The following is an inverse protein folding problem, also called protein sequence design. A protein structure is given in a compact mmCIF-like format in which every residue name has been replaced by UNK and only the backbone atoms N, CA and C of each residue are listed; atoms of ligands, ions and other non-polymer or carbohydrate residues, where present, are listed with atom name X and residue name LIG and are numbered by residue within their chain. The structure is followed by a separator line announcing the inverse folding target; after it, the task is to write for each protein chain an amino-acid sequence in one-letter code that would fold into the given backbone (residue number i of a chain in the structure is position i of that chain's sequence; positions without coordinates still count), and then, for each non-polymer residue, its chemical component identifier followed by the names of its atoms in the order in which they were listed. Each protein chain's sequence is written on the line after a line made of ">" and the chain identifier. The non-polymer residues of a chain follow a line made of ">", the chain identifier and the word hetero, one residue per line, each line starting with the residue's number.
data_IF_566107435169
#
_entry.id   IF_566107435169
#
_cell.length_a   1.000
_cell.length_b   1.000
_cell.length_c   1.000
_cell.angle_alpha   90.00
_cell.angle_beta   90.00
_cell.angle_gamma   90.00
#
_symmetry.space_group_name_H-M   'P 1'
#
loop_
_entity.id
_entity.type
_entity.pdbx_description
1 polymer ?
#
# COMPACT_ATOMS: atom_id res chain seq x y z
N UNK A 1 -10.11 11.89 -0.23
CA UNK A 1 -9.60 12.58 -1.72
C UNK A 1 -8.30 12.23 -1.92
N UNK A 2 -7.65 12.71 -1.14
CA UNK A 2 -5.39 12.64 -1.09
C UNK A 2 -4.82 10.97 -1.01
N UNK A 3 -5.44 10.00 -0.47
CA UNK A 3 -4.84 8.68 -0.33
C UNK A 3 -5.48 8.11 -2.11
N UNK A 4 -6.72 8.51 -2.60
CA UNK A 4 -6.85 8.47 -3.81
C UNK A 4 -5.74 9.37 -4.60
N UNK A 5 -5.13 10.34 -4.52
CA UNK A 5 -3.96 11.02 -4.94
C UNK A 5 -2.76 10.58 -5.05
N UNK A 6 -2.58 10.30 -3.85
CA UNK A 6 -1.13 9.42 -3.63
C UNK A 6 -1.69 7.86 -4.04
N UNK A 7 -2.37 7.16 -4.14
CA UNK A 7 -2.59 6.19 -4.56
C UNK A 7 -2.80 6.25 -6.04
N UNK A 8 -3.09 7.25 -6.80
CA UNK A 8 -3.35 7.66 -7.92
C UNK A 8 -1.69 8.06 -8.69
N UNK A 9 -0.79 8.47 -7.78
CA UNK A 9 0.54 9.09 -7.92
C UNK A 9 1.34 7.48 -8.28
N UNK A 10 0.81 6.82 -7.79
CA UNK A 10 1.50 5.52 -7.41
C UNK A 10 0.85 4.85 -8.70
N UNK A 11 -0.46 4.80 -8.58
CA UNK A 11 -1.18 4.10 -10.25
C UNK A 11 -0.35 4.63 -11.04
N UNK A 12 -0.34 6.23 -11.63
CA UNK A 12 0.30 6.76 -12.50
C UNK A 12 1.37 6.27 -13.17
N UNK A 13 2.48 5.90 -11.90
CA UNK A 13 3.83 5.66 -12.18
C UNK A 13 3.86 3.97 -12.39
N UNK A 14 2.94 3.41 -11.97
CA UNK A 14 2.24 1.88 -12.28
C UNK A 14 1.86 1.76 -13.43
N UNK A 15 0.58 2.62 -14.64
CA UNK A 15 0.34 2.71 -15.49
C UNK A 15 0.95 2.74 -17.05
N UNK A 16 2.33 3.53 -16.68
CA UNK A 16 2.77 4.22 -17.48
C UNK A 16 4.06 3.55 -18.69
N UNK A 17 4.19 2.24 -17.47
CA UNK A 17 5.08 1.02 -18.19
C UNK A 17 5.95 -0.02 -17.13
N UNK A 18 5.54 0.06 -15.99
CA UNK A 18 6.13 -0.19 -14.85
C UNK A 18 5.44 -1.68 -14.28
N UNK A 19 4.81 -2.16 -15.08
CA UNK A 19 4.49 -3.66 -14.28
C UNK A 19 5.86 -4.84 -14.03
N UNK A 20 6.88 -4.48 -14.75
CA UNK A 20 7.92 -5.56 -14.69
C UNK A 20 9.18 -4.73 -13.29
N UNK A 21 9.05 -2.97 -13.34
CA UNK A 21 9.87 -2.79 -12.21
C UNK A 21 9.59 -2.99 -10.64
N UNK A 22 8.59 -3.44 -10.36
CA UNK A 22 7.98 -3.75 -8.79
C UNK A 22 8.62 -4.34 -8.38
N UNK A 23 9.49 -5.12 -9.07
CA UNK A 23 10.29 -6.40 -8.77
C UNK A 23 11.55 -5.79 -7.77
N UNK A 24 12.23 -4.69 -8.45
CA UNK A 24 12.91 -4.08 -8.26
C UNK A 24 13.85 -2.82 -7.44
N UNK A 25 12.06 -2.21 -7.06
CA UNK A 25 11.94 -0.95 -6.33
C UNK A 25 12.61 -1.31 -4.91
N UNK A 26 11.99 -2.20 -4.56
CA UNK A 26 12.64 -2.75 -2.67
C UNK A 26 13.80 -2.49 -2.82
N UNK A 27 14.66 -3.05 -4.14
CA UNK A 27 16.36 -2.95 -3.93
C UNK A 27 16.69 -1.70 -4.30
N UNK A 28 16.01 -1.19 -4.78
CA UNK A 28 16.94 0.44 -5.81
C UNK A 28 16.41 1.82 -5.03
N UNK A 29 14.91 1.62 -4.55
CA UNK A 29 14.53 3.22 -4.12
C UNK A 29 15.42 3.45 -2.82
N UNK A 30 16.43 4.71 -2.68
CA UNK A 30 17.37 5.38 -1.72
C UNK A 30 16.60 6.04 -1.01
N UNK A 31 16.08 7.02 -1.94
CA UNK A 31 15.58 8.70 -1.14
C UNK A 31 14.06 8.76 -1.40
N UNK A 32 13.34 9.24 -0.27
CA UNK A 32 11.67 9.71 -0.26
C UNK A 32 11.79 10.72 0.14
N UNK A 33 11.46 11.87 -0.31
CA UNK A 33 10.95 13.31 0.33
C UNK A 33 9.55 13.75 -0.50
N UNK A 34 8.78 13.55 0.57
CA UNK A 34 7.20 13.59 0.64
C UNK A 34 6.85 15.10 1.45
N UNK A 35 8.26 15.58 2.18
CA UNK A 35 7.88 16.47 3.47
C UNK A 35 7.20 17.56 2.60
N UNK A 36 6.66 18.64 3.82
CA UNK A 36 5.99 20.11 3.36
C UNK A 36 4.77 19.64 2.61
N UNK A 37 3.78 18.51 2.36
CA UNK A 37 2.50 18.63 1.91
C UNK A 37 1.35 18.30 2.71
N UNK A 38 0.46 18.06 2.28
CA UNK A 38 -1.12 17.92 3.05
C UNK A 38 -1.34 16.31 3.11
N UNK A 39 -0.51 15.62 3.25
CA UNK A 39 -1.39 14.24 3.59
C UNK A 39 -1.54 13.58 4.72
N UNK A 40 -2.41 13.13 4.33
CA UNK A 40 -3.35 12.74 5.68
C UNK A 40 -3.31 11.33 6.06
N UNK A 41 -3.70 10.87 6.90
CA UNK A 41 -4.08 9.34 7.06
C UNK A 41 -2.46 8.39 7.74
N UNK A 42 -2.58 7.53 7.62
CA UNK A 42 -1.45 6.29 8.27
C UNK A 42 -0.62 6.29 6.96
N UNK A 43 0.75 5.63 7.93
CA UNK A 43 2.05 5.41 7.58
C UNK A 43 1.85 4.40 6.81
N UNK A 44 1.68 3.60 5.53
CA UNK A 44 1.40 2.20 5.03
C UNK A 44 2.80 1.69 4.90
N UNK A 45 2.18 0.63 6.32
CA UNK A 45 3.39 -0.03 6.97
C UNK A 45 3.60 -1.29 5.40
N UNK A 46 2.98 -1.74 4.93
CA UNK A 46 3.62 -2.95 4.05
C UNK A 46 4.20 -2.81 2.94
N UNK A 47 3.99 -1.25 2.46
CA UNK A 47 4.77 -0.85 1.31
C UNK A 47 6.31 -0.21 1.66
N UNK A 48 5.97 0.87 2.65
CA UNK A 48 7.11 1.14 2.87
C UNK A 48 8.58 0.50 3.54
N UNK A 49 7.92 -0.23 4.59
CA UNK A 49 8.75 -1.84 5.09
C UNK A 49 9.45 -2.33 4.34
N UNK A 50 8.66 -2.32 3.00
CA UNK A 50 9.70 -3.41 2.20
C UNK A 50 10.18 -3.17 1.35
N UNK A 51 10.93 -1.40 1.65
CA UNK A 51 12.01 -0.44 0.39
C UNK A 51 13.09 -0.84 1.38
N UNK A 52 13.92 -2.59 1.10
CA UNK A 52 15.02 -2.61 1.66
C UNK A 52 15.95 -1.58 1.88
N UNK A 53 16.56 -1.39 0.40
CA UNK A 53 17.30 -0.24 -0.07
C UNK A 53 17.08 1.15 0.64
N UNK A 54 15.92 1.54 1.34
CA UNK A 54 15.90 3.01 1.32
C UNK A 54 16.61 3.49 2.86
N UNK A 55 17.31 4.48 2.47
CA UNK A 55 17.89 5.34 2.96
C UNK A 55 18.03 6.71 3.89
N UNK A 56 16.85 7.40 2.70
CA UNK A 56 16.45 8.47 3.24
C UNK A 56 15.19 8.52 3.17
N UNK A 57 14.56 8.70 4.27
CA UNK A 57 12.04 9.12 4.47
C UNK A 57 12.45 10.46 5.19
N UNK A 58 11.65 10.87 4.10
CA UNK A 58 11.71 12.20 4.97
C UNK A 58 9.86 12.75 4.74
N UNK A 59 9.33 12.96 5.80
CA UNK A 59 7.59 12.99 5.30
C UNK A 59 6.94 14.01 6.51
N UNK A 60 8.61 14.66 6.76
CA UNK A 60 7.81 15.84 7.58
C UNK A 60 6.74 17.06 7.21
N UNK A 61 5.88 17.82 8.25
CA UNK A 61 5.33 19.17 7.80
C UNK A 61 4.18 18.42 6.95
N UNK A 62 3.57 17.54 7.46
CA UNK A 62 1.96 17.07 6.67
C UNK A 62 1.28 16.94 8.07
N UNK A 63 0.02 16.21 7.44
CA UNK A 63 -0.56 16.18 8.26
C UNK A 63 -1.66 14.60 8.76
N UNK A 64 -0.20 14.23 8.67
CA UNK A 64 -0.52 12.09 8.84
C UNK A 64 -0.78 11.93 10.50
N UNK A 65 -1.33 10.83 10.25
CA UNK A 65 -2.13 10.16 11.83
C UNK A 65 -1.61 9.29 11.80
N UNK A 66 -1.98 8.67 13.11
CA UNK A 66 -1.69 7.00 13.65
C UNK A 66 -0.26 7.20 13.92
N UNK A 67 0.51 5.26 14.05
CA UNK A 67 1.66 5.19 14.76
C UNK A 67 2.72 5.01 13.95
N UNK A 68 4.09 5.20 14.07
CA UNK A 68 5.01 5.01 13.54
C UNK A 68 5.17 3.21 13.36
N UNK A 69 4.78 2.86 11.78
CA UNK A 69 4.98 1.33 11.66
C UNK A 69 6.10 0.97 12.37
N UNK A 70 5.83 -0.42 13.11
CA UNK A 70 7.03 -1.15 13.64
C UNK A 70 7.73 -1.93 12.77
N UNK A 71 7.65 -1.79 11.33
CA UNK A 71 7.89 -2.41 10.22
C UNK A 71 9.14 -1.40 9.67
N UNK A 72 8.98 -0.71 9.37
CA UNK A 72 10.38 0.87 9.67
C UNK A 72 11.25 0.04 10.11
N UNK A 73 11.53 -0.47 11.39
CA UNK A 73 12.31 -0.85 12.25
C UNK A 73 13.42 -1.56 11.60
N UNK A 74 12.61 -2.79 10.39
CA UNK A 74 13.63 -3.52 9.57
C UNK A 74 13.86 -3.14 8.29
N UNK A 75 13.82 -1.62 8.03
CA UNK A 75 14.92 -1.04 7.10
C UNK A 75 16.14 -1.03 7.74
N UNK A 76 17.10 -1.72 7.06
CA UNK A 76 18.20 -1.47 7.63
C UNK A 76 19.63 -0.34 6.79
N UNK A 77 19.19 0.13 6.33
CA UNK A 77 19.55 0.94 5.69
C UNK A 77 19.43 2.40 5.78
N UNK A 78 18.37 2.61 6.37
CA UNK A 78 17.83 4.20 6.78
C UNK A 78 19.19 4.80 7.57
N UNK A 79 19.24 6.48 6.86
CA UNK A 79 20.00 6.60 7.97
C UNK A 79 19.55 7.91 8.36
N UNK A 80 18.32 8.53 7.31
CA UNK A 80 18.29 9.44 7.36
C UNK A 80 16.45 9.60 7.48
N UNK A 81 16.22 10.11 8.46
CA UNK A 81 14.46 9.72 8.75
C UNK A 81 13.90 10.99 9.30
N UNK A 82 12.60 11.52 9.19
CA UNK A 82 12.05 12.98 9.37
C UNK A 82 10.56 12.84 9.15
N UNK A 83 9.69 12.80 10.46
CA UNK A 83 8.46 12.72 10.41
C UNK A 83 8.18 13.66 11.72
N UNK A 84 8.87 14.85 11.63
CA UNK A 84 8.35 16.18 12.35
C UNK A 84 7.10 16.74 11.59
N UNK A 85 6.69 17.61 12.63
CA UNK A 85 5.37 18.24 12.21
C UNK A 85 4.11 17.64 11.54
N UNK A 86 3.48 16.61 12.20
CA UNK A 86 2.53 15.78 11.83
C UNK A 86 1.83 15.21 13.23
N UNK A 87 1.01 14.73 13.00
CA UNK A 87 -0.29 14.01 14.18
C UNK A 87 -0.07 12.87 14.59
N UNK A 88 1.24 12.36 14.47
CA UNK A 88 1.59 10.94 14.61
C UNK A 88 1.42 10.71 15.92
N UNK A 89 0.97 9.19 16.96
CA UNK A 89 0.69 8.58 18.02
C UNK A 89 1.54 7.92 18.55
N UNK A 90 1.30 7.54 19.54
CA UNK A 90 1.94 5.90 20.36
C UNK A 90 3.44 6.08 20.50
N UNK A 91 4.08 4.91 20.75
CA UNK A 91 5.56 4.89 21.33
C UNK A 91 5.96 4.65 19.63
N UNK A 92 7.54 5.61 19.53
CA UNK A 92 8.03 5.39 18.65
C UNK A 92 9.06 4.23 18.65
N UNK A 93 9.05 3.27 17.47
CA UNK A 93 9.55 2.21 17.19
C UNK A 93 11.03 1.94 18.06
N UNK A 94 11.11 0.76 18.62
CA UNK A 94 12.34 0.29 18.82
C UNK A 94 13.12 -0.22 17.93
N UNK A 95 14.03 -0.35 17.51
CA UNK A 95 15.01 -0.75 16.53
C UNK A 95 16.40 -0.31 16.42
N UNK A 96 17.48 -1.05 15.69
CA UNK A 96 18.51 -0.63 16.05
C UNK A 96 18.79 0.59 15.64
N UNK A 97 18.47 1.41 14.47
CA UNK A 97 18.39 2.46 13.69
C UNK A 97 17.60 3.88 14.39
N UNK A 98 16.27 3.30 14.66
CA UNK A 98 15.08 4.19 15.53
C UNK A 98 15.67 5.16 16.56
N UNK A 99 16.50 4.18 16.74
CA UNK A 99 17.53 4.99 18.36
C UNK A 99 18.60 5.62 18.22
N UNK A 100 19.14 6.20 16.91
CA UNK A 100 20.04 6.83 16.53
C UNK A 100 19.50 8.08 16.05
N UNK A 101 17.96 8.00 15.64
CA UNK A 101 17.65 9.61 15.29
C UNK A 101 17.98 10.66 15.92
N UNK A 102 17.35 11.94 15.66
CA UNK A 102 17.80 12.90 16.82
C UNK A 102 16.30 13.31 17.59
N UNK A 103 16.16 14.24 18.43
CA UNK A 103 14.60 14.91 18.80
C UNK A 103 14.38 15.60 17.86
N UNK A 104 14.67 16.18 16.51
CA UNK A 104 14.41 17.21 15.78
C UNK A 104 13.60 16.28 14.65
N UNK A 105 13.98 14.91 14.53
CA UNK A 105 13.24 14.18 13.87
C UNK A 105 11.58 13.76 13.68
N UNK A 106 11.06 14.01 15.26
CA UNK A 106 10.46 13.49 15.64
C UNK A 106 9.70 15.04 16.66
N UNK A 107 10.06 15.90 16.60
CA UNK A 107 9.13 17.21 17.08
C UNK A 107 7.85 17.81 16.14
N UNK A 108 7.39 18.33 16.59
CA UNK A 108 5.81 18.98 16.00
C UNK A 108 4.78 17.83 16.69
N UNK A 109 5.00 16.34 16.86
CA UNK A 109 3.94 15.67 17.16
C UNK A 109 3.51 15.29 18.72
N UNK A 110 2.37 16.16 19.06
CA UNK A 110 2.06 15.95 20.25
C UNK A 110 1.67 15.05 20.80
N UNK A 111 1.76 13.54 20.33
CA UNK A 111 1.21 12.47 20.72
C UNK A 111 2.30 11.09 20.72
N UNK A 112 3.36 11.30 20.20
CA UNK A 112 4.24 10.49 20.22
C UNK A 112 5.20 10.52 21.68
N UNK A 113 5.65 9.26 21.97
CA UNK A 113 6.59 9.46 22.92
C UNK A 113 7.54 7.99 23.01
N UNK A 114 8.15 8.32 24.08
CA UNK A 114 9.93 7.15 24.27
C UNK A 114 11.33 7.88 23.20
N UNK A 115 11.97 7.23 23.55
CA UNK A 115 13.47 7.68 23.42
C UNK A 115 13.51 8.23 21.34
N UNK A 116 14.08 9.15 21.16
CA UNK A 116 14.83 10.01 21.81
C UNK A 116 14.07 11.07 22.57
N UNK A 117 12.70 11.10 22.20
CA UNK A 117 11.98 12.36 22.82
C UNK A 117 11.72 11.61 24.65
N UNK A 118 11.81 13.51 25.05
CA UNK A 118 12.05 13.57 26.87
C UNK A 118 9.93 12.96 27.24
N UNK A 119 9.66 12.76 26.18
CA UNK A 119 7.97 12.59 26.75
C UNK A 119 7.88 10.93 26.78
N UNK A 120 8.04 10.20 28.02
CA UNK A 120 8.19 8.80 28.43
C UNK A 120 6.40 8.36 27.89
N UNK A 121 6.38 7.03 27.30
CA UNK A 121 5.06 6.68 27.36
C UNK A 121 4.58 6.22 28.66
N UNK A 122 3.12 6.60 28.73
CA UNK A 122 2.58 6.06 29.63
C UNK A 122 2.67 4.39 29.66
N UNK A 123 3.02 3.68 30.85
CA UNK A 123 2.89 2.10 30.65
C UNK A 123 1.54 1.88 31.54
N UNK A 124 0.85 2.23 30.80
CA UNK A 124 -0.94 1.73 31.28
C UNK A 124 0.00 0.25 32.61
N UNK A 125 -0.33 0.34 33.53
CA UNK A 125 -0.24 -1.39 34.47
C UNK A 125 -1.34 -2.16 33.85
N UNK A 126 -1.00 -3.64 33.55
CA UNK A 126 -1.80 -3.85 32.99
C UNK A 126 -3.05 -3.92 34.40
N UNK A 127 -4.33 -3.79 34.12
CA UNK A 127 -5.52 -4.15 35.53
C UNK A 127 -4.79 -5.49 35.66
N UNK A 128 -5.44 -5.78 37.14
CA UNK A 128 -5.04 -7.27 37.64
C UNK A 128 -6.68 -7.45 36.90
N UNK A 129 -6.60 -9.35 36.47
CA UNK A 129 -7.21 -9.64 35.56
C UNK A 129 -8.56 -9.58 36.13
N UNK A 130 -9.73 -8.46 35.29
CA UNK A 130 -11.02 -9.07 36.39
C UNK A 130 -11.56 -9.63 34.86
N UNK A 131 -12.03 -10.98 35.41
CA UNK A 131 -12.63 -12.03 34.61
C UNK A 131 -13.77 -11.11 34.65
N UNK A 132 -14.26 -10.69 32.85
CA UNK A 132 -15.36 -10.39 32.43
C UNK A 132 -14.72 -10.79 30.73
N UNK A 133 -15.22 -11.55 29.76
CA UNK A 133 -15.59 -11.68 28.61
C UNK A 133 -16.17 -10.41 28.10
N UNK A 134 -15.20 -10.30 27.03
CA UNK A 134 -16.17 -9.16 26.36
C UNK A 134 -15.68 -9.67 24.59
N UNK A 135 -16.14 -9.63 23.92
CA UNK A 135 -16.45 -10.12 22.50
C UNK A 135 -16.35 -8.76 21.61
N UNK A 136 -14.86 -8.81 20.96
CA UNK A 136 -14.28 -7.90 20.26
C UNK A 136 -14.90 -8.81 18.80
N UNK A 137 -16.11 -8.14 18.33
CA UNK A 137 -16.48 -8.07 16.96
C UNK A 137 -16.85 -6.58 16.62
N UNK A 138 -15.71 -5.71 15.72
CA UNK A 138 -16.69 -5.17 14.72
C UNK A 138 -14.85 -4.49 14.04
N UNK A 139 -14.16 -5.68 13.54
CA UNK A 139 -13.31 -5.54 12.53
C UNK A 139 -13.99 -5.69 11.26
N UNK A 140 -14.33 -4.90 10.13
CA UNK A 140 -15.14 -5.42 8.95
C UNK A 140 -14.37 -6.16 8.09
N UNK A 141 -14.53 -7.85 8.37
CA UNK A 141 -14.54 -9.02 7.73
C UNK A 141 -15.21 -9.48 7.12
N UNK A 142 -14.88 -9.03 6.03
CA UNK A 142 -15.64 -9.83 4.84
C UNK A 142 -15.57 -10.53 4.66
N UNK A 143 -16.76 -11.86 5.79
CA UNK A 143 -16.27 -13.24 5.90
C UNK A 143 -17.31 -13.39 4.64
N UNK A 144 -16.82 -13.65 3.68
CA UNK A 144 -17.95 -14.05 2.30
C UNK A 144 -18.18 -15.73 3.09
N UNK A 145 -18.90 -16.07 2.83
CA UNK A 145 -19.36 -17.48 3.38
C UNK A 145 -18.62 -18.59 2.11
N UNK A 146 -18.42 -19.38 2.25
CA UNK A 146 -18.05 -20.38 1.38
C UNK A 146 -18.99 -20.84 0.34
N UNK A 147 -20.28 -20.78 1.17
CA UNK A 147 -21.30 -20.92 0.65
C UNK A 147 -21.85 -19.97 -0.63
N UNK A 148 -21.09 -18.62 -0.43
CA UNK A 148 -21.60 -17.50 -1.35
C UNK A 148 -20.35 -17.58 -2.25
N UNK A 149 -18.88 -17.76 -1.85
CA UNK A 149 -17.87 -18.01 -2.89
C UNK A 149 -17.97 -18.88 -3.74
N UNK A 150 -18.46 -19.77 -3.14
CA UNK A 150 -18.15 -21.44 -4.53
C UNK A 150 -19.02 -20.95 -5.47
N UNK A 151 -20.65 -20.26 -5.39
CA UNK A 151 -21.14 -20.51 -6.60
C UNK A 151 -20.61 -19.15 -7.38
N UNK A 152 -20.43 -17.95 -6.81
CA UNK A 152 -19.48 -16.57 -7.43
C UNK A 152 -18.54 -16.94 -8.88
N UNK A 153 -17.36 -17.98 -7.93
CA UNK A 153 -16.66 -18.93 -9.08
C UNK A 153 -16.74 -19.16 -9.66
N UNK A 154 -18.20 -20.29 -10.04
CA UNK A 154 -18.86 -21.20 -11.08
C UNK A 154 -19.51 -20.43 -11.63
N UNK A 155 -20.38 -19.66 -11.76
CA UNK A 155 -20.62 -18.93 -12.79
C UNK A 155 -20.17 -17.44 -13.02
N UNK A 156 -19.15 -17.25 -12.74
CA UNK A 156 -18.11 -16.48 -13.40
C UNK A 156 -17.07 -16.91 -14.31
N UNK A 157 -16.65 -18.48 -13.74
CA UNK A 157 -16.01 -19.09 -14.95
C UNK A 157 -17.00 -19.61 -16.28
N UNK A 158 -17.91 -19.94 -15.67
CA UNK A 158 -18.99 -20.19 -16.65
C UNK A 158 -19.49 -18.71 -17.56
N UNK A 159 -19.64 -17.59 -17.09
CA UNK A 159 -20.03 -16.75 -18.45
C UNK A 159 -18.98 -16.50 -19.01
N UNK A 160 -17.84 -16.37 -18.47
CA UNK A 160 -16.07 -16.02 -18.83
C UNK A 160 -15.58 -16.83 -20.04
N UNK A 161 -16.26 -18.06 -19.77
CA UNK A 161 -15.67 -19.18 -21.29
C UNK A 161 -16.91 -19.10 -22.14
N UNK A 162 -17.87 -19.00 -22.18
CA UNK A 162 -19.01 -18.53 -23.01
C UNK A 162 -18.82 -17.14 -23.40
N UNK A 163 -18.81 -16.14 -23.08
CA UNK A 163 -17.79 -14.66 -23.54
C UNK A 163 -17.28 -14.83 -24.72
N UNK A 164 -15.57 -15.52 -23.76
CA UNK A 164 -14.59 -15.69 -24.66
C UNK A 164 -15.17 -16.42 -25.90
N UNK A 165 -15.79 -17.76 -25.43
CA UNK A 165 -15.84 -18.58 -27.12
C UNK A 165 -16.87 -17.78 -28.50
N UNK A 166 -17.51 -17.03 -27.89
CA UNK A 166 -18.56 -15.67 -28.45
C UNK A 166 -17.52 -15.00 -29.04
N UNK A 167 -16.30 -14.31 -28.99
CA UNK A 167 -15.96 -13.37 -28.93
C UNK A 167 -14.88 -13.81 -30.19
N UNK A 168 -14.06 -15.48 -29.78
CA UNK A 168 -12.93 -15.74 -30.56
C UNK A 168 -14.15 -16.69 -31.88
N UNK A 169 -15.34 -16.88 -31.58
CA UNK A 169 -15.88 -17.30 -33.19
C UNK A 169 -16.05 -16.23 -34.22
N UNK A 170 -16.69 -14.75 -33.37
CA UNK A 170 -16.96 -13.69 -34.08
C UNK A 170 -15.68 -13.24 -34.55
N UNK A 171 -14.45 -13.22 -34.19
CA UNK A 171 -13.27 -12.84 -34.59
C UNK A 171 -13.01 -13.83 -35.61
N UNK A 172 -12.90 -14.90 -35.55
CA UNK A 172 -12.48 -15.94 -36.89
C UNK A 172 -13.40 -15.38 -37.64
N UNK A 173 -14.90 -15.57 -37.84
CA UNK A 173 -16.04 -15.44 -38.92
C UNK A 173 -15.40 -13.64 -39.54
N UNK A 174 -15.21 -12.58 -39.37
CA UNK A 174 -14.60 -11.45 -39.34
C UNK A 174 -13.43 -11.66 -40.17
N UNK A 175 -12.74 -12.30 -39.74
CA UNK A 175 -11.30 -12.80 -40.32
C UNK A 175 -11.35 -13.64 -41.72
N UNK A 176 -12.42 -14.55 -41.93
CA UNK A 176 -12.54 -15.09 -43.33
C UNK A 176 -13.45 -14.36 -44.17
N UNK A 177 -14.06 -13.54 -43.86
CA UNK A 177 -15.21 -12.72 -44.59
C UNK A 177 -13.91 -11.56 -44.96
N UNK A 178 -13.22 -11.03 -44.38
CA UNK A 178 -12.05 -10.10 -44.39
C UNK A 178 -10.82 -11.12 -45.73
N UNK A 179 -10.79 -11.64 -45.52
CA UNK A 179 -9.93 -12.41 -46.11
C UNK A 179 -10.67 -12.93 -47.86
N UNK A 180 -11.77 -12.68 -47.75
CA UNK A 180 -12.94 -13.44 -48.95
C UNK A 180 -12.68 -12.21 -49.63
N UNK A 181 -13.39 -10.99 -48.84
CA UNK A 181 -13.21 -9.45 -50.03
C UNK A 181 -11.74 -9.19 -50.46
N UNK A 182 -10.66 -9.78 -49.55
CA UNK A 182 -9.34 -9.33 -50.23
C UNK A 182 -9.29 -10.43 -51.76
N UNK A 183 -9.43 -11.61 -51.42
CA UNK A 183 -9.12 -12.41 -52.52
C UNK A 183 -9.74 -11.80 -54.17
N UNK A 184 -11.67 -11.86 -53.44
CA UNK A 184 -12.39 -10.93 -54.84
C UNK A 184 -11.69 -9.78 -55.31
N UNK A 185 -10.95 -8.89 -54.36
CA UNK A 185 -10.24 -7.85 -55.03
C UNK A 185 -9.13 -7.46 -56.20
N UNK A 186 -8.44 -8.68 -55.60
CA UNK A 186 -7.04 -9.49 -56.25
C UNK A 186 -6.93 -10.51 -57.93
N UNK A 187 -8.99 -11.04 -57.72
CA UNK A 187 -8.92 -11.86 -59.16
C UNK A 187 -9.69 -11.34 -59.92
N UNK A 188 -9.40 -9.71 -60.02
CA UNK A 188 -9.96 -8.35 -60.97
C UNK A 188 -9.42 -7.64 -61.56
N UNK A 189 -7.59 -8.25 -61.42
CA UNK A 189 -6.91 -7.45 -62.34
C UNK A 189 -5.96 -8.56 -63.15
#
# INVERSE_FOLDING_TARGET
>A
MFILQLLLLLFRILVWGVELEYIWTPYRLRLIDFSSNRFEGEIPAGIIGNLRALHSLIISNNALTGRIPGDLAQLNFLAYFNVSHNRLWGPIPLGQQFGTFLEDSYVGNSSLCGKPLSKKCESSRPPPPSIFEQDEDSGFQIELDWYVVLPGIISGLIIGVISGDIWTNKKHEWFVEAAKRINRRRGRI
#
